data_IF_474627553468
#
_entry.id   IF_474627553468
#
_cell.length_a   1.000
_cell.length_b   1.000
_cell.length_c   1.000
_cell.angle_alpha   90.00
_cell.angle_beta   90.00
_cell.angle_gamma   90.00
#
_symmetry.space_group_name_H-M   'P 1'
#
loop_
_entity.id
_entity.type
_entity.pdbx_description
1 polymer ?
#
# COMPACT_ATOMS: atom_id res chain seq x y z
N UNK A 1 -15.75 14.07 -33.37
CA UNK A 1 -16.22 13.37 -32.18
C UNK A 1 -15.07 13.28 -31.59
N UNK A 2 -14.65 13.41 -30.53
CA UNK A 2 -13.48 12.98 -29.87
C UNK A 2 -13.14 11.92 -29.27
N UNK A 3 -12.58 11.06 -29.63
CA UNK A 3 -12.38 9.84 -28.75
C UNK A 3 -11.82 10.40 -27.40
N UNK A 4 -13.19 9.61 -26.48
CA UNK A 4 -12.52 9.48 -25.23
C UNK A 4 -11.76 8.21 -25.09
N UNK A 5 -10.35 9.09 -24.94
CA UNK A 5 -8.73 7.49 -24.33
C UNK A 5 -9.28 6.83 -23.09
N UNK A 6 -10.27 6.55 -23.13
CA UNK A 6 -10.40 5.40 -21.76
C UNK A 6 -9.51 4.71 -21.84
N UNK A 7 -8.62 5.70 -20.52
CA UNK A 7 -7.30 5.38 -20.02
C UNK A 7 -7.57 3.61 -19.75
N UNK A 8 -7.00 2.61 -20.19
CA UNK A 8 -6.67 1.09 -19.92
C UNK A 8 -6.60 0.48 -18.70
N UNK A 9 -6.24 1.37 -17.73
CA UNK A 9 -6.17 1.27 -16.31
C UNK A 9 -7.19 0.64 -16.06
N UNK A 10 -7.48 -1.01 -15.41
CA UNK A 10 -8.57 -1.48 -14.45
C UNK A 10 -8.84 -0.84 -13.46
N UNK A 11 -9.69 -0.28 -13.41
CA UNK A 11 -9.76 0.26 -11.58
C UNK A 11 -9.44 -0.60 -10.66
N UNK A 12 -8.56 -0.47 -9.48
CA UNK A 12 -7.94 -0.82 -8.42
C UNK A 12 -8.92 -1.90 -7.81
N UNK A 13 -8.82 -3.16 -7.58
CA UNK A 13 -8.75 -3.84 -6.82
C UNK A 13 -9.08 -3.66 -5.01
N UNK A 14 -9.98 -2.82 -4.49
CA UNK A 14 -10.12 -1.91 -3.62
C UNK A 14 -10.67 -2.84 -2.44
N UNK A 15 -11.41 -4.14 -2.85
CA UNK A 15 -12.15 -5.01 -2.16
C UNK A 15 -10.60 -6.01 -1.59
N UNK A 16 -9.93 -6.55 -3.01
CA UNK A 16 -8.86 -7.36 -2.55
C UNK A 16 -7.93 -6.74 -1.96
N UNK A 17 -7.44 -5.32 -1.97
CA UNK A 17 -6.16 -4.51 -0.78
C UNK A 17 -7.00 -4.35 0.33
N UNK A 18 -8.25 -4.21 0.48
CA UNK A 18 -8.99 -3.62 1.57
C UNK A 18 -8.73 -5.13 2.55
N UNK A 19 -8.59 -5.97 2.08
CA UNK A 19 -9.27 -7.56 3.14
C UNK A 19 -7.32 -7.93 3.28
N UNK A 20 -6.87 -7.57 2.18
CA UNK A 20 -4.96 -8.06 2.20
C UNK A 20 -4.26 -7.56 3.27
N UNK A 21 -4.62 -5.99 2.98
CA UNK A 21 -4.07 -4.90 4.22
C UNK A 21 -4.36 -5.40 5.34
N UNK A 22 -6.07 -5.84 5.69
CA UNK A 22 -6.29 -6.26 7.09
C UNK A 22 -6.05 -7.11 7.62
N UNK A 23 -5.66 -8.33 6.62
CA UNK A 23 -4.90 -9.95 6.93
C UNK A 23 -3.77 -9.75 7.36
N UNK A 24 -2.48 -8.61 6.93
CA UNK A 24 -1.24 -8.31 7.57
C UNK A 24 -1.64 -7.96 8.43
N UNK A 25 -2.93 -6.58 8.67
CA UNK A 25 -2.59 -6.03 10.03
C UNK A 25 -2.97 -6.77 11.36
N UNK A 26 -3.68 -7.82 10.83
CA UNK A 26 -3.94 -8.95 11.98
C UNK A 26 -2.89 -9.82 12.39
N UNK A 27 -2.08 -10.09 11.80
CA UNK A 27 -0.57 -10.71 12.09
C UNK A 27 -0.06 -10.51 13.53
N UNK A 28 0.35 -11.08 14.52
CA UNK A 28 0.68 -10.29 15.72
C UNK A 28 1.79 -11.08 15.72
N UNK A 29 2.77 -10.56 16.33
CA UNK A 29 4.58 -10.75 16.27
C UNK A 29 4.97 -12.22 17.24
N UNK A 30 4.34 -12.47 18.23
CA UNK A 30 3.91 -13.75 18.96
C UNK A 30 3.63 -14.88 17.88
N UNK A 31 2.97 -15.02 16.88
CA UNK A 31 2.20 -16.18 16.69
C UNK A 31 2.82 -16.17 15.10
N UNK A 32 2.84 -15.00 14.29
CA UNK A 32 3.83 -14.83 13.21
C UNK A 32 5.34 -15.04 13.08
N UNK A 33 5.27 -16.16 11.93
CA UNK A 33 6.99 -16.39 11.73
C UNK A 33 7.58 -15.14 10.53
N UNK A 34 9.00 -15.10 10.58
CA UNK A 34 9.90 -14.25 9.93
C UNK A 34 9.45 -14.72 8.27
N UNK A 35 9.06 -15.95 7.90
CA UNK A 35 8.74 -16.56 6.44
C UNK A 35 7.95 -16.27 5.85
N UNK A 36 6.99 -16.19 7.24
CA UNK A 36 5.08 -15.75 6.82
C UNK A 36 5.38 -14.44 6.63
N UNK A 37 6.29 -13.39 6.88
CA UNK A 37 5.91 -11.93 6.80
C UNK A 37 6.78 -11.72 5.41
N UNK A 38 7.57 -12.40 5.58
CA UNK A 38 8.65 -12.35 3.90
C UNK A 38 7.50 -12.69 2.76
N UNK A 39 6.85 -13.91 2.90
CA UNK A 39 6.21 -14.73 1.73
C UNK A 39 4.81 -13.27 1.70
N UNK A 40 4.21 -12.20 2.79
CA UNK A 40 2.90 -11.67 2.56
C UNK A 40 3.71 -10.25 2.12
N UNK A 41 4.76 -9.42 2.77
CA UNK A 41 5.03 -8.33 2.38
C UNK A 41 5.12 -8.07 0.84
N UNK A 42 5.54 -9.10 -0.66
CA UNK A 42 5.75 -8.55 -1.77
C UNK A 42 4.41 -7.79 -2.39
N UNK A 43 3.11 -8.48 -1.94
CA UNK A 43 1.75 -8.60 -2.09
C UNK A 43 1.30 -7.34 -1.37
N UNK A 44 1.67 -7.00 -0.15
CA UNK A 44 0.93 -5.59 0.00
C UNK A 44 2.33 -4.30 -0.23
N UNK A 45 3.55 -4.60 -0.47
CA UNK A 45 4.28 -3.81 -1.15
C UNK A 45 3.75 -3.06 -2.81
N UNK A 46 3.16 -4.61 -3.56
CA UNK A 46 2.74 -4.54 -4.72
C UNK A 46 1.46 -3.69 -4.57
N UNK A 47 0.63 -3.95 -3.36
CA UNK A 47 -0.54 -2.78 -3.78
C UNK A 47 -0.39 -1.21 -3.49
N UNK A 48 0.76 -1.54 -2.21
CA UNK A 48 1.17 0.20 -1.90
C UNK A 48 1.92 0.43 -3.19
N UNK A 49 2.47 0.03 -4.51
CA UNK A 49 2.76 0.65 -5.64
C UNK A 49 2.42 0.70 -6.31
N UNK A 50 1.09 0.15 -6.73
CA UNK A 50 -0.48 0.35 -7.49
C UNK A 50 -1.43 1.78 -7.07
N UNK A 51 -1.09 2.15 -5.89
CA UNK A 51 -2.03 2.67 -5.19
C UNK A 51 -1.12 4.11 -5.30
N UNK A 52 0.32 4.45 -5.71
CA UNK A 52 1.40 5.06 -5.90
C UNK A 52 1.11 5.68 -6.85
N UNK A 53 0.85 4.71 -8.43
CA UNK A 53 0.77 5.19 -9.78
C UNK A 53 -1.01 5.76 -10.03
N UNK A 54 -1.80 6.32 -8.70
CA UNK A 54 -3.16 6.97 -8.96
C UNK A 54 -3.04 8.29 -8.79
N UNK A 55 -3.76 8.87 -9.33
CA UNK A 55 -3.60 10.29 -9.17
C UNK A 55 -4.96 10.54 -7.79
N UNK A 56 -3.96 10.34 -6.62
CA UNK A 56 -4.42 10.54 -5.49
C UNK A 56 -4.55 12.17 -4.59
N UNK A 57 -4.19 13.32 -5.45
CA UNK A 57 -4.59 14.41 -5.45
C UNK A 57 -2.78 15.19 -4.36
N UNK A 58 -1.54 14.80 -4.71
CA UNK A 58 -0.78 15.30 -3.86
C UNK A 58 0.04 16.45 -4.61
N UNK A 59 -0.92 17.18 -5.16
CA UNK A 59 0.08 18.27 -6.12
C UNK A 59 -0.63 19.54 -5.51
N UNK A 60 -2.24 19.12 -4.90
CA UNK A 60 -3.35 19.89 -3.99
C UNK A 60 -3.11 19.94 -2.97
N UNK A 61 -2.49 18.45 -1.85
CA UNK A 61 -3.00 18.55 -0.66
C UNK A 61 -1.46 17.65 0.08
N UNK A 62 -1.30 19.04 1.27
CA UNK A 62 0.03 18.55 1.42
C UNK A 62 0.32 17.66 2.33
N UNK A 63 -0.73 17.01 3.12
CA UNK A 63 -0.71 16.01 3.77
C UNK A 63 -0.49 14.52 2.93
N UNK A 64 -1.50 14.74 1.60
CA UNK A 64 -1.64 13.55 1.04
C UNK A 64 -0.08 13.42 -0.03
N UNK A 65 0.65 14.13 -0.11
CA UNK A 65 1.85 14.41 -0.98
C UNK A 65 3.12 13.84 0.18
N UNK A 66 2.75 13.60 1.43
CA UNK A 66 3.55 13.36 2.51
C UNK A 66 3.51 11.66 2.56
N UNK A 67 1.97 11.54 2.48
CA UNK A 67 2.03 9.74 2.52
C UNK A 67 2.18 9.11 1.58
N UNK A 68 2.11 9.72 0.08
CA UNK A 68 3.11 9.44 -0.68
C UNK A 68 4.57 9.35 -1.29
N UNK A 69 5.23 10.39 -0.61
CA UNK A 69 6.53 10.67 -0.73
C UNK A 69 6.86 9.14 0.89
N UNK A 70 6.15 8.72 1.74
CA UNK A 70 6.54 7.77 2.52
C UNK A 70 6.64 6.55 1.99
N UNK A 71 5.60 6.62 1.13
CA UNK A 71 5.31 5.27 0.21
C UNK A 71 6.80 5.03 -0.68
N UNK A 72 6.92 6.35 -1.27
CA UNK A 72 8.31 5.77 -2.62
C UNK A 72 9.39 5.31 -1.36
N UNK A 73 9.42 6.45 -0.12
CA UNK A 73 10.63 5.83 0.45
C UNK A 73 10.37 4.16 1.02
N UNK A 74 9.29 4.02 1.33
CA UNK A 74 8.80 2.23 1.90
C UNK A 74 9.35 1.43 0.82
N UNK A 75 8.60 1.74 -0.51
CA UNK A 75 9.20 0.99 -1.35
C UNK A 75 10.65 0.66 -2.25
N UNK A 76 11.38 1.89 -1.73
CA UNK A 76 12.88 1.48 -2.07
C UNK A 76 13.41 0.54 -1.90
N UNK A 77 14.04 -0.24 -2.54
CA UNK A 77 14.70 -1.70 -2.46
C UNK A 77 15.73 -1.72 -1.07
N UNK A 78 16.19 -0.08 -1.06
CA UNK A 78 17.40 0.32 -0.19
C UNK A 78 16.59 -0.22 1.33
N UNK A 79 15.50 0.23 1.14
CA UNK A 79 14.35 0.00 2.90
C UNK A 79 13.52 -0.75 2.77
N UNK A 80 13.76 -1.82 2.09
CA UNK A 80 13.26 -3.00 1.94
C UNK A 80 14.05 -4.14 3.10
N UNK A 81 13.27 -4.92 4.11
CA UNK A 81 13.38 -5.84 5.10
C UNK A 81 14.52 -6.97 3.99
N UNK A 82 15.71 -7.52 4.45
CA UNK A 82 16.55 -7.97 3.64
C UNK A 82 16.50 -9.13 4.94
N UNK A 83 17.48 -10.79 4.06
CA UNK A 83 18.01 -11.35 4.89
C UNK A 83 18.61 -11.27 6.33
N UNK A 84 19.15 -10.08 6.17
CA UNK A 84 19.80 -9.65 8.18
C UNK A 84 19.02 -8.43 8.45
N UNK A 85 17.88 -8.30 8.29
CA UNK A 85 16.93 -7.65 8.88
C UNK A 85 16.52 -8.63 10.42
N UNK A 86 15.98 -7.85 11.50
CA UNK A 86 15.53 -9.02 12.52
C UNK A 86 14.25 -9.13 12.17
N UNK A 87 13.43 -9.68 12.73
CA UNK A 87 12.42 -10.22 12.85
C UNK A 87 11.49 -9.34 13.23
N UNK A 88 11.23 -8.32 13.93
CA UNK A 88 10.91 -6.98 14.72
C UNK A 88 11.46 -6.56 13.91
N UNK A 89 11.82 -5.83 12.71
CA UNK A 89 12.50 -4.87 11.26
C UNK A 89 11.51 -5.47 10.28
N UNK A 90 11.63 -6.58 9.96
CA UNK A 90 10.29 -7.00 8.93
C UNK A 90 8.62 -6.79 9.52
N UNK A 91 8.22 -7.32 11.08
CA UNK A 91 7.32 -7.19 11.09
C UNK A 91 7.02 -5.16 11.24
N UNK A 92 7.68 -4.80 11.77
CA UNK A 92 7.35 -3.00 11.56
C UNK A 92 7.41 -2.63 10.07
N UNK A 93 8.07 -3.00 9.02
CA UNK A 93 7.84 -2.42 7.87
C UNK A 93 6.44 -3.45 7.14
N UNK A 94 6.68 -4.48 7.69
CA UNK A 94 5.16 -5.05 6.68
C UNK A 94 3.91 -4.09 7.26
N UNK A 95 3.70 -4.02 8.87
CA UNK A 95 2.75 -2.86 9.27
C UNK A 95 2.81 -1.51 8.99
N UNK A 96 4.18 -1.22 8.69
CA UNK A 96 4.32 0.62 8.08
C UNK A 96 3.62 0.52 6.60
N UNK A 97 4.40 -0.30 5.55
CA UNK A 97 3.47 -0.52 4.10
C UNK A 97 1.92 -1.09 4.31
N UNK A 98 1.59 -1.84 5.29
CA UNK A 98 -0.39 -2.21 5.18
C UNK A 98 -0.95 -1.13 5.57
N UNK A 99 -0.35 -0.20 6.82
CA UNK A 99 -0.86 1.22 7.12
C UNK A 99 -1.51 2.10 5.76
N UNK A 100 0.16 2.18 5.02
CA UNK A 100 0.20 3.16 4.50
C UNK A 100 -0.92 2.72 2.87
N UNK A 101 -1.01 1.86 2.82
CA UNK A 101 -1.45 1.17 1.26
C UNK A 101 -3.43 1.24 1.92
N UNK A 102 -3.62 0.52 3.14
CA UNK A 102 -5.13 1.39 3.43
C UNK A 102 -5.18 2.99 3.61
N UNK A 103 -4.45 3.45 3.92
CA UNK A 103 -4.75 5.29 3.96
C UNK A 103 -4.70 5.56 2.68
N UNK A 104 -3.80 5.08 1.48
CA UNK A 104 -3.77 6.00 0.62
C UNK A 104 -5.01 4.56 -0.48
N UNK A 105 -5.49 3.78 0.19
CA UNK A 105 -6.94 3.40 -0.39
C UNK A 105 -8.07 4.07 -0.51
N UNK A 106 -7.76 5.02 0.92
CA UNK A 106 -9.21 5.71 1.56
C UNK A 106 -9.24 6.67 0.63
N UNK A 107 -8.03 7.52 0.41
CA UNK A 107 -7.77 8.77 -0.35
C UNK A 107 -8.31 8.27 -1.68
N UNK A 108 -7.80 6.93 -2.24
CA UNK A 108 -8.55 6.91 -3.84
C UNK A 108 -9.70 6.62 -3.72
N UNK A 109 -10.68 5.99 -2.74
CA UNK A 109 -11.96 5.50 -2.77
C UNK A 109 -12.78 6.73 -2.66
N UNK A 110 -12.26 8.02 -1.68
CA UNK A 110 -13.00 9.13 -1.79
C UNK A 110 -13.23 10.00 -2.72
N UNK A 111 -12.00 10.18 -3.20
CA UNK A 111 -11.77 11.28 -4.30
C UNK A 111 -12.48 10.45 -5.86
N UNK A 112 -13.00 9.20 -5.87
CA UNK A 112 -13.14 8.48 -6.72
C UNK A 112 -14.80 8.15 -6.65
N UNK A 113 -15.60 8.89 -5.80
CA UNK A 113 -16.55 8.28 -5.46
C UNK A 113 -17.46 7.06 -4.69
N UNK A 114 -16.47 6.00 -4.67
CA UNK A 114 -16.72 4.81 -4.34
C UNK A 114 -17.09 3.96 -2.88
N UNK A 115 -16.91 4.95 -1.90
CA UNK A 115 -17.65 4.85 -0.49
C UNK A 115 -16.45 4.52 -0.24
N UNK A 116 -15.61 4.28 1.52
CA UNK A 116 -14.78 3.90 2.42
C UNK A 116 -14.35 2.43 2.04
N UNK A 117 -13.40 1.99 2.20
CA UNK A 117 -12.99 0.46 2.18
C UNK A 117 -12.97 -0.16 3.19
#
# INVERSE_FOLDING_TARGET
MVEDAADGSLPIDIEGISSRTESALALRMDTTTREAMDSVTPAIVGHLNLLLCEELGADNDQEVRELVRKGYTLIDYKNRPSHSTPTFGAFLYLRDVALLARRLLWIYTERNGLGAP
#
